data_IF_084176720733
#
_entry.id   IF_084176720733
#
_cell.length_a   1.000
_cell.length_b   1.000
_cell.length_c   1.000
_cell.angle_alpha   90.00
_cell.angle_beta   90.00
_cell.angle_gamma   90.00
#
_symmetry.space_group_name_H-M   'P 1'
#
loop_
_entity.id
_entity.type
_entity.pdbx_description
1 polymer ?
#
# COMPACT_ATOMS: atom_id res chain seq x y z
N UNK A 1 51.41 -24.51 -66.98
CA UNK A 1 51.15 -25.90 -65.87
C UNK A 1 50.97 -25.46 -64.75
N UNK A 2 50.26 -24.43 -64.06
CA UNK A 2 50.07 -24.41 -62.54
C UNK A 2 49.13 -23.13 -61.87
N UNK A 3 48.00 -23.34 -62.90
CA UNK A 3 46.88 -22.05 -62.70
C UNK A 3 45.66 -22.66 -63.08
N UNK A 4 45.13 -23.41 -63.10
CA UNK A 4 43.82 -24.36 -63.26
C UNK A 4 43.17 -25.27 -62.39
N UNK A 5 43.87 -25.08 -61.07
CA UNK A 5 43.63 -26.41 -59.82
C UNK A 5 43.01 -25.65 -58.46
N UNK A 6 43.23 -24.18 -58.36
CA UNK A 6 42.67 -23.70 -57.47
C UNK A 6 41.40 -22.65 -57.00
N UNK A 7 40.59 -22.98 -58.36
CA UNK A 7 39.56 -22.54 -58.16
C UNK A 7 37.94 -23.29 -58.10
N UNK A 8 38.24 -24.59 -58.24
CA UNK A 8 37.53 -25.34 -58.02
C UNK A 8 37.47 -26.21 -56.55
N UNK A 9 38.13 -25.77 -56.14
CA UNK A 9 38.27 -26.42 -54.01
C UNK A 9 37.28 -25.00 -53.65
N UNK A 10 36.92 -24.01 -53.98
CA UNK A 10 36.29 -23.23 -52.73
C UNK A 10 34.86 -22.61 -53.30
N UNK A 11 34.27 -23.43 -53.99
CA UNK A 11 32.91 -23.24 -54.86
C UNK A 11 32.07 -24.64 -54.23
N UNK A 12 32.63 -25.72 -53.37
CA UNK A 12 32.25 -26.66 -53.39
C UNK A 12 32.16 -26.84 -51.69
N UNK A 13 32.54 -26.24 -51.18
CA UNK A 13 31.87 -25.62 -49.58
C UNK A 13 31.40 -24.71 -49.01
N UNK A 14 30.68 -23.72 -50.03
CA UNK A 14 29.56 -23.34 -49.23
C UNK A 14 27.89 -23.53 -50.49
N UNK A 15 27.96 -25.41 -50.40
CA UNK A 15 26.74 -25.79 -50.64
C UNK A 15 26.50 -26.91 -50.18
N UNK A 16 26.19 -26.74 -48.61
CA UNK A 16 25.46 -28.06 -47.69
C UNK A 16 25.31 -27.39 -46.29
N UNK A 17 23.94 -26.87 -46.23
CA UNK A 17 23.86 -26.68 -44.84
C UNK A 17 23.09 -25.07 -44.64
N UNK A 18 22.36 -24.26 -45.94
CA UNK A 18 20.97 -24.18 -45.20
C UNK A 18 19.96 -24.93 -45.80
N UNK A 19 20.01 -26.26 -45.29
CA UNK A 19 19.26 -26.96 -44.76
C UNK A 19 18.37 -26.06 -43.71
N UNK A 20 17.48 -24.84 -44.34
CA UNK A 20 16.38 -24.12 -42.91
C UNK A 20 16.35 -25.38 -42.25
N UNK A 21 16.47 -25.46 -41.13
CA UNK A 21 16.28 -26.32 -40.33
C UNK A 21 15.00 -25.55 -39.96
N UNK A 22 13.89 -26.31 -40.80
CA UNK A 22 12.43 -26.65 -40.88
C UNK A 22 12.13 -27.79 -39.43
N UNK A 23 12.36 -26.92 -38.47
CA UNK A 23 12.18 -27.38 -37.09
C UNK A 23 10.88 -27.46 -37.44
N UNK A 24 10.37 -28.68 -37.07
CA UNK A 24 9.12 -29.76 -37.04
C UNK A 24 8.21 -28.56 -35.41
N UNK A 25 8.51 -27.57 -35.65
CA UNK A 25 7.76 -26.55 -34.77
C UNK A 25 6.27 -26.35 -34.94
N UNK A 26 5.83 -27.32 -34.09
CA UNK A 26 4.08 -27.77 -34.03
C UNK A 26 3.47 -26.27 -34.43
N UNK A 27 3.00 -27.15 -35.48
CA UNK A 27 1.65 -25.59 -35.91
C UNK A 27 0.93 -25.63 -34.46
N UNK A 28 1.09 -24.71 -33.88
CA UNK A 28 0.17 -24.29 -32.64
C UNK A 28 -1.19 -24.21 -32.93
N UNK A 29 -2.20 -25.24 -32.27
CA UNK A 29 -3.08 -25.38 -32.59
C UNK A 29 -3.99 -24.13 -33.04
N UNK A 30 -4.76 -24.25 -33.64
CA UNK A 30 -5.07 -22.33 -34.10
C UNK A 30 -6.21 -21.99 -33.16
N UNK A 31 -6.79 -22.83 -32.12
CA UNK A 31 -7.38 -22.31 -30.91
C UNK A 31 -6.88 -21.61 -30.08
N UNK A 32 -5.84 -22.28 -29.80
CA UNK A 32 -4.81 -22.23 -28.86
C UNK A 32 -3.97 -20.77 -29.20
N UNK A 33 -3.60 -20.64 -30.29
CA UNK A 33 -2.93 -19.69 -30.89
C UNK A 33 -3.79 -18.36 -30.24
N UNK A 34 -5.42 -18.27 -31.17
CA UNK A 34 -6.51 -17.47 -30.55
C UNK A 34 -6.53 -16.99 -29.10
N UNK A 35 -6.62 -18.34 -27.89
CA UNK A 35 -6.33 -18.06 -26.89
C UNK A 35 -5.22 -17.39 -26.36
N UNK A 36 -4.28 -17.20 -26.39
CA UNK A 36 -3.17 -16.61 -26.79
C UNK A 36 -2.74 -15.58 -26.81
N UNK A 37 -3.35 -15.21 -28.20
CA UNK A 37 -3.79 -13.53 -28.20
C UNK A 37 -4.58 -12.96 -27.38
N UNK A 38 -5.40 -13.58 -26.94
CA UNK A 38 -6.81 -12.73 -26.29
C UNK A 38 -6.36 -12.55 -24.83
N UNK A 39 -5.50 -13.91 -24.48
CA UNK A 39 -5.02 -13.46 -22.81
C UNK A 39 -3.64 -12.43 -23.19
N UNK A 40 -3.18 -12.31 -23.88
CA UNK A 40 -2.06 -11.05 -24.26
C UNK A 40 -2.59 -9.46 -24.59
N UNK A 41 -3.46 -9.78 -25.02
CA UNK A 41 -4.43 -8.44 -25.26
C UNK A 41 -5.50 -7.87 -23.87
N UNK A 42 -5.78 -9.29 -22.88
CA UNK A 42 -5.88 -8.73 -21.93
C UNK A 42 -5.10 -8.22 -20.79
N UNK A 43 -4.02 -9.13 -20.81
CA UNK A 43 -3.06 -8.27 -19.67
C UNK A 43 -2.74 -6.90 -20.23
N UNK A 44 -2.73 -6.82 -21.71
CA UNK A 44 -1.63 -5.62 -22.18
C UNK A 44 -2.49 -4.58 -21.40
N UNK A 45 -3.82 -4.54 -21.97
CA UNK A 45 -5.13 -3.80 -21.61
C UNK A 45 -4.92 -3.52 -19.96
N UNK A 46 -5.32 -4.65 -19.16
CA UNK A 46 -5.09 -4.33 -17.57
C UNK A 46 -3.41 -3.77 -16.82
N UNK A 47 -2.42 -4.04 -17.73
CA UNK A 47 -1.08 -3.73 -17.33
C UNK A 47 -1.30 -1.71 -17.64
N UNK A 48 -1.78 -1.59 -18.72
CA UNK A 48 -2.18 -0.26 -19.40
C UNK A 48 -3.20 0.37 -18.16
N UNK A 49 -4.51 -0.33 -18.19
CA UNK A 49 -4.76 0.45 -17.00
C UNK A 49 -4.48 0.91 -15.81
N UNK A 50 -3.66 -0.13 -15.29
CA UNK A 50 -3.33 -0.15 -13.78
C UNK A 50 -1.76 0.91 -13.63
N UNK A 51 -1.27 0.98 -14.86
CA UNK A 51 -0.07 2.22 -14.97
C UNK A 51 -1.02 3.72 -15.27
N UNK A 52 -1.97 3.72 -16.22
CA UNK A 52 -2.41 5.25 -15.99
C UNK A 52 -3.83 5.85 -14.45
N UNK A 53 -3.81 4.77 -14.06
CA UNK A 53 -4.47 4.66 -12.90
C UNK A 53 -3.76 4.58 -11.63
N UNK A 54 -2.30 4.35 -11.85
CA UNK A 54 -1.46 5.04 -10.52
C UNK A 54 -1.57 6.29 -10.18
N UNK A 55 -1.93 7.32 -10.55
CA UNK A 55 -1.55 8.26 -9.56
C UNK A 55 -3.09 9.68 -10.55
N UNK A 56 -3.65 9.80 -9.95
CA UNK A 56 -3.77 10.02 -8.12
C UNK A 56 -4.61 8.33 -8.61
N UNK A 57 -3.93 7.21 -7.18
CA UNK A 57 -4.28 5.99 -7.40
C UNK A 57 -5.87 5.49 -7.48
N UNK A 58 -6.22 5.06 -8.16
CA UNK A 58 -7.50 4.71 -8.66
C UNK A 58 -8.03 3.12 -9.23
N UNK A 59 -6.37 2.17 -8.83
CA UNK A 59 -6.28 1.35 -9.81
C UNK A 59 -8.12 0.59 -9.63
N UNK A 60 -8.33 -0.10 -8.74
CA UNK A 60 -9.20 -1.31 -8.02
C UNK A 60 -10.24 -0.68 -9.13
N UNK A 61 -10.95 0.42 -8.90
CA UNK A 61 -12.17 1.08 -9.29
C UNK A 61 -12.06 1.41 -10.61
N UNK A 62 -11.06 1.02 -11.59
CA UNK A 62 -10.97 1.86 -12.59
C UNK A 62 -10.85 0.46 -13.32
N UNK A 63 -10.17 -0.52 -12.86
CA UNK A 63 -9.54 -1.22 -13.97
C UNK A 63 -10.06 -2.80 -13.38
N UNK A 64 -11.03 -3.28 -12.94
CA UNK A 64 -11.67 -4.57 -12.59
C UNK A 64 -12.10 -5.07 -13.50
N UNK A 65 -12.42 -4.53 -14.80
CA UNK A 65 -13.04 -5.01 -15.86
C UNK A 65 -11.68 -6.07 -16.90
N UNK A 66 -10.18 -5.16 -16.86
CA UNK A 66 -9.41 -5.72 -17.56
C UNK A 66 -9.02 -6.75 -16.71
N UNK A 67 -8.91 -6.79 -15.00
CA UNK A 67 -8.55 -7.94 -14.54
C UNK A 67 -9.95 -8.73 -14.70
N UNK A 68 -10.87 -9.01 -14.71
CA UNK A 68 -11.70 -10.17 -15.26
C UNK A 68 -11.97 -10.49 -16.12
N UNK A 69 -11.40 -10.00 -17.53
CA UNK A 69 -10.82 -10.01 -18.79
C UNK A 69 -9.56 -11.40 -18.76
N UNK A 70 -8.34 -10.64 -17.89
CA UNK A 70 -7.41 -11.64 -17.55
C UNK A 70 -7.88 -12.81 -16.80
N UNK A 71 -9.13 -12.70 -16.28
CA UNK A 71 -9.57 -14.20 -14.91
C UNK A 71 -10.06 -14.90 -16.10
N UNK A 72 -11.19 -14.72 -17.11
CA UNK A 72 -11.31 -15.04 -18.40
C UNK A 72 -10.74 -16.09 -19.46
N UNK A 73 -9.29 -15.17 -20.12
CA UNK A 73 -8.59 -15.44 -20.40
C UNK A 73 -7.73 -16.93 -20.02
N UNK A 74 -7.15 -16.37 -18.78
CA UNK A 74 -6.71 -17.63 -18.20
C UNK A 74 -7.51 -19.03 -17.98
N UNK A 75 -8.66 -18.40 -17.55
CA UNK A 75 -9.57 -20.02 -17.41
C UNK A 75 -9.87 -20.25 -18.56
N UNK A 76 -10.04 -19.92 -19.82
CA UNK A 76 -10.31 -20.32 -20.72
C UNK A 76 -9.15 -21.68 -21.30
N UNK A 77 -7.79 -21.19 -20.62
CA UNK A 77 -6.61 -21.71 -21.42
C UNK A 77 -6.37 -22.96 -20.47
N UNK A 78 -6.54 -23.05 -18.76
CA UNK A 78 -6.23 -23.99 -17.92
C UNK A 78 -7.81 -24.90 -18.03
N UNK A 79 -8.88 -24.42 -18.32
CA UNK A 79 -10.03 -25.01 -17.99
C UNK A 79 -9.51 -26.93 -19.00
N UNK A 80 -10.48 -28.18 -18.35
CA UNK A 80 -10.18 -29.01 -19.04
C UNK A 80 -10.07 -29.00 -20.71
N UNK A 81 -9.17 -30.20 -21.42
CA UNK A 81 -9.04 -30.03 -22.30
C UNK A 81 -8.87 -28.44 -23.58
N UNK A 82 -8.07 -27.29 -22.46
CA UNK A 82 -7.82 -26.26 -22.87
C UNK A 82 -6.55 -26.51 -23.50
N UNK A 83 -5.66 -25.31 -23.77
CA UNK A 83 -3.99 -25.28 -24.11
C UNK A 83 -3.39 -24.97 -22.87
N UNK A 84 -3.34 -25.40 -22.24
CA UNK A 84 -2.58 -25.22 -20.71
C UNK A 84 -1.23 -26.52 -20.89
N UNK A 85 -1.41 -27.37 -21.79
CA UNK A 85 -0.33 -28.31 -21.74
C UNK A 85 0.28 -27.79 -23.19
N UNK A 86 0.21 -27.00 -23.80
CA UNK A 86 0.54 -26.69 -25.29
C UNK A 86 1.46 -25.22 -25.33
N UNK A 87 0.62 -24.63 -24.28
CA UNK A 87 1.38 -23.33 -24.32
C UNK A 87 1.71 -22.48 -23.15
N UNK A 88 1.86 -23.69 -21.79
CA UNK A 88 2.48 -23.18 -20.03
C UNK A 88 3.58 -24.30 -20.18
N UNK A 89 2.91 -25.68 -20.41
CA UNK A 89 3.33 -26.66 -19.77
C UNK A 89 4.70 -26.95 -20.46
N UNK A 90 4.63 -27.24 -22.33
CA UNK A 90 5.40 -27.09 -23.17
C UNK A 90 6.97 -26.19 -22.73
N UNK A 91 6.63 -24.97 -22.07
CA UNK A 91 7.76 -24.15 -22.34
C UNK A 91 8.08 -23.68 -21.39
N UNK A 92 9.96 -24.15 -21.14
CA UNK A 92 10.68 -24.02 -19.73
C UNK A 92 10.46 -22.64 -19.40
N UNK A 93 9.83 -21.75 -19.54
CA UNK A 93 10.12 -20.36 -19.29
C UNK A 93 8.42 -20.03 -18.65
N UNK A 94 7.34 -20.58 -18.75
CA UNK A 94 6.10 -20.28 -18.95
C UNK A 94 5.89 -19.09 -18.53
N UNK A 95 5.88 -18.35 -20.15
CA UNK A 95 5.66 -16.85 -19.90
C UNK A 95 4.04 -16.38 -19.72
N UNK A 96 3.47 -17.34 -19.72
CA UNK A 96 1.64 -17.20 -19.86
C UNK A 96 1.66 -17.39 -18.92
N UNK A 97 2.08 -18.04 -17.52
CA UNK A 97 1.91 -18.02 -16.08
C UNK A 97 2.44 -17.19 -15.28
N UNK A 98 3.40 -16.83 -15.78
CA UNK A 98 4.01 -15.31 -14.94
C UNK A 98 3.33 -14.39 -15.68
N UNK A 99 2.78 -14.00 -16.49
CA UNK A 99 1.77 -12.75 -16.71
C UNK A 99 0.60 -12.88 -16.03
N UNK A 100 0.28 -14.27 -16.40
CA UNK A 100 -1.47 -14.91 -15.21
C UNK A 100 -1.00 -13.98 -13.44
N UNK A 101 -0.10 -14.59 -13.28
CA UNK A 101 0.51 -14.60 -11.85
C UNK A 101 0.95 -12.83 -11.41
N UNK A 102 1.28 -12.35 -12.19
CA UNK A 102 1.53 -10.60 -12.64
C UNK A 102 0.29 -9.66 -11.96
N UNK A 103 -0.59 -10.14 -12.90
CA UNK A 103 -1.42 -9.51 -12.44
C UNK A 103 -2.95 -9.72 -11.77
N UNK A 104 -2.66 -11.37 -11.25
CA UNK A 104 -3.18 -12.07 -10.01
C UNK A 104 -2.77 -10.98 -8.68
N UNK A 105 -1.80 -11.36 -8.38
CA UNK A 105 -0.76 -10.52 -7.71
C UNK A 105 -0.45 -9.41 -7.48
N UNK A 106 -0.83 -8.16 -8.49
CA UNK A 106 -0.88 -6.87 -8.36
C UNK A 106 -2.55 -6.25 -7.97
N UNK A 107 -3.54 -7.32 -8.57
CA UNK A 107 -4.44 -7.00 -7.72
C UNK A 107 -4.54 -7.29 -6.35
N UNK A 108 -4.05 -8.69 -6.01
CA UNK A 108 -4.16 -8.94 -4.74
C UNK A 108 -3.41 -8.78 -4.04
N UNK A 109 -2.31 -7.85 -3.54
CA UNK A 109 -1.13 -7.30 -2.97
C UNK A 109 -1.97 -5.68 -3.19
N UNK A 110 -3.00 -5.22 -4.20
CA UNK A 110 -3.88 -3.84 -3.72
C UNK A 110 -5.04 -4.08 -2.99
N UNK A 111 -5.19 -5.06 -2.71
CA UNK A 111 -6.13 -6.07 -1.55
C UNK A 111 -7.52 -5.10 -2.58
N UNK A 112 -7.71 -5.25 -4.12
CA UNK A 112 -8.59 -4.37 -4.64
C UNK A 112 -10.38 -5.63 -4.91
N UNK A 113 -10.07 -6.67 -3.86
CA UNK A 113 -11.88 -7.34 -3.83
C UNK A 113 -12.21 -6.96 -2.72
N UNK A 114 -11.65 -6.24 -1.30
CA UNK A 114 -12.49 -5.55 -0.58
C UNK A 114 -12.68 -4.09 -0.95
N UNK A 115 -12.88 -3.79 -2.02
CA UNK A 115 -13.36 -2.19 -2.80
C UNK A 115 -15.13 -2.81 -3.41
N UNK A 116 -15.45 -4.21 -3.47
CA UNK A 116 -16.11 -4.38 -3.51
C UNK A 116 -17.41 -5.37 -2.98
N UNK A 117 -18.77 -5.07 -3.04
CA UNK A 117 -19.75 -5.88 -2.09
C UNK A 117 -19.47 -7.69 -2.05
N UNK A 118 -19.40 -8.20 -3.69
CA UNK A 118 -18.90 -10.01 -3.53
C UNK A 118 -17.36 -9.89 -3.19
N UNK A 119 -17.35 -11.05 -2.83
CA UNK A 119 -15.85 -11.64 -3.14
C UNK A 119 -15.53 -12.56 -4.68
N UNK A 120 -15.05 -11.47 -5.29
CA UNK A 120 -14.59 -12.26 -6.53
C UNK A 120 -13.32 -12.74 -6.78
N UNK A 121 -13.36 -13.50 -5.62
CA UNK A 121 -11.88 -14.48 -5.44
C UNK A 121 -11.89 -15.15 -6.15
N UNK A 122 -13.48 -16.23 -6.34
CA UNK A 122 -13.36 -17.75 -7.06
C UNK A 122 -13.79 -17.36 -8.33
N UNK A 123 -13.15 -18.29 -8.60
CA UNK A 123 -13.33 -18.91 -10.33
C UNK A 123 -15.03 -18.53 -11.25
N UNK A 124 -16.06 -19.10 -10.28
CA UNK A 124 -17.14 -19.10 -10.39
C UNK A 124 -18.08 -17.43 -10.53
N UNK A 125 -17.17 -16.74 -10.04
CA UNK A 125 -17.20 -15.02 -9.85
C UNK A 125 -16.59 -14.36 -11.45
N UNK A 126 -16.34 -15.28 -11.84
CA UNK A 126 -15.46 -14.28 -13.08
C UNK A 126 -16.77 -14.20 -14.48
N UNK A 127 -16.63 -13.05 -14.78
CA UNK A 127 -17.77 -12.45 -15.96
C UNK A 127 -18.89 -11.92 -15.01
N UNK A 128 -18.95 -11.99 -13.20
CA UNK A 128 -20.27 -11.48 -12.71
C UNK A 128 -19.74 -10.27 -12.86
N UNK A 129 -20.90 -9.34 -12.66
CA UNK A 129 -21.29 -8.06 -12.10
C UNK A 129 -20.44 -7.54 -10.86
N UNK A 130 -19.37 -6.94 -10.90
CA UNK A 130 -18.62 -6.04 -10.09
C UNK A 130 -19.68 -4.93 -9.62
N UNK A 131 -19.84 -4.49 -8.53
CA UNK A 131 -20.28 -3.25 -7.74
C UNK A 131 -19.64 -3.07 -6.21
N UNK A 132 -19.36 -1.96 -6.56
CA UNK A 132 -18.30 -1.43 -5.35
C UNK A 132 -19.11 -1.15 -3.94
N UNK A 133 -18.62 -1.85 -3.31
CA UNK A 133 -18.80 -1.80 -1.90
C UNK A 133 -19.75 -0.38 -1.31
N UNK A 134 -21.02 -0.72 -0.77
CA UNK A 134 -21.46 0.83 -0.61
C UNK A 134 -21.07 2.04 0.38
N UNK A 135 -20.41 1.50 1.49
CA UNK A 135 -19.39 2.38 2.36
C UNK A 135 -18.51 2.63 1.80
N UNK A 136 -17.93 1.82 0.31
CA UNK A 136 -16.54 2.60 -0.07
C UNK A 136 -17.13 3.54 -0.94
N UNK A 137 -18.50 3.25 -1.84
CA UNK A 137 -18.91 4.29 -2.55
C UNK A 137 -19.29 5.36 -1.82
N UNK A 138 -19.84 5.39 -0.16
CA UNK A 138 -20.20 6.44 0.26
C UNK A 138 -18.75 7.22 1.00
N UNK A 139 -17.66 6.65 1.09
CA UNK A 139 -16.70 7.06 1.64
C UNK A 139 -16.16 7.98 0.18
N UNK A 140 -16.11 7.48 -0.98
CA UNK A 140 -15.55 8.40 -2.28
C UNK A 140 -17.02 9.78 -2.32
N UNK A 141 -17.80 9.51 -2.61
CA UNK A 141 -18.66 10.73 -2.13
C UNK A 141 -18.49 12.05 -1.32
N UNK A 142 -18.25 11.18 -0.25
CA UNK A 142 -17.61 12.73 1.34
C UNK A 142 -16.52 13.07 0.52
N UNK A 143 -15.72 12.32 0.04
CA UNK A 143 -14.37 12.49 -0.66
C UNK A 143 -14.51 14.17 -1.77
N UNK A 144 -15.42 13.64 -2.70
CA UNK A 144 -15.57 14.27 -3.57
C UNK A 144 -16.56 16.01 -2.90
N UNK A 145 -17.46 15.57 -2.13
CA UNK A 145 -17.89 16.64 -1.37
C UNK A 145 -16.53 17.42 -0.59
N UNK A 146 -15.79 17.37 0.06
CA UNK A 146 -14.61 18.12 1.12
C UNK A 146 -13.80 17.94 -0.45
N UNK A 147 -13.58 17.68 -1.56
CA UNK A 147 -12.73 18.29 -2.47
C UNK A 147 -13.12 19.78 -2.96
N UNK A 148 -14.84 19.46 -3.21
CA UNK A 148 -15.27 20.61 -4.27
C UNK A 148 -15.22 21.74 -3.27
N UNK A 149 -15.17 21.67 -1.36
CA UNK A 149 -15.10 22.64 -0.61
C UNK A 149 -13.78 23.29 -1.02
N UNK A 150 -13.28 22.46 -0.65
CA UNK A 150 -11.32 22.93 -1.33
C UNK A 150 -11.49 23.61 -2.44
N UNK A 151 -12.15 23.21 -3.42
CA UNK A 151 -12.14 24.04 -4.79
C UNK A 151 -12.72 25.53 -4.69
N UNK A 152 -13.92 25.86 -3.94
CA UNK A 152 -14.80 26.87 -3.32
C UNK A 152 -13.90 27.93 -3.02
N UNK A 153 -12.63 27.29 -1.48
CA UNK A 153 -12.32 28.74 -1.14
C UNK A 153 -10.73 28.67 -1.74
N UNK A 154 -10.17 27.60 -3.03
CA UNK A 154 -8.87 27.77 -3.83
C UNK A 154 -9.17 29.07 -5.10
N UNK A 155 -10.67 28.68 -5.75
CA UNK A 155 -11.25 29.34 -6.58
C UNK A 155 -11.24 31.14 -6.75
N UNK A 156 -11.03 31.69 -5.81
CA UNK A 156 -11.48 33.13 -5.02
C UNK A 156 -10.58 33.80 -6.06
N UNK A 157 -10.57 34.54 -6.35
CA UNK A 157 -9.38 35.47 -7.54
C UNK A 157 -9.00 36.20 -6.47
N UNK A 158 -7.82 36.61 -5.57
CA UNK A 158 -7.68 37.87 -4.83
C UNK A 158 -6.17 38.54 -5.59
N UNK A 159 -7.01 39.96 -5.21
CA UNK A 159 -6.10 41.06 -5.58
C UNK A 159 -4.46 41.08 -5.36
N UNK A 160 -2.90 41.15 -5.59
CA UNK A 160 -2.24 40.66 -5.07
C UNK A 160 -1.79 41.76 -4.01
N UNK A 161 -2.63 42.26 -3.22
CA UNK A 161 -1.92 43.59 -2.73
C UNK A 161 -2.11 43.06 -0.72
N UNK A 162 -3.07 41.93 -0.81
CA UNK A 162 -3.15 41.25 0.39
C UNK A 162 -1.96 40.44 0.95
N UNK A 163 -1.82 40.61 2.37
CA UNK A 163 -1.42 38.90 2.45
C UNK A 163 -1.86 37.87 2.77
N UNK A 164 -2.45 37.08 1.24
CA UNK A 164 -3.80 36.07 1.50
C UNK A 164 -3.57 34.65 1.32
N UNK A 165 -2.28 34.66 1.35
CA UNK A 165 -2.50 33.20 1.43
C UNK A 165 -2.39 32.70 2.87
N UNK A 166 -2.94 33.23 3.81
CA UNK A 166 -3.17 32.37 5.59
C UNK A 166 -4.64 32.60 5.67
N UNK A 167 -4.97 34.17 5.16
CA UNK A 167 -6.60 34.21 5.25
C UNK A 167 -7.20 33.01 4.36
N UNK A 168 -6.96 31.97 2.82
CA UNK A 168 -7.65 31.52 2.35
C UNK A 168 -7.26 30.32 3.20
N UNK A 169 -6.50 29.75 3.67
CA UNK A 169 -5.80 28.61 4.23
C UNK A 169 -7.29 28.73 5.83
N UNK A 170 -6.80 29.54 6.26
CA UNK A 170 -7.40 29.89 7.42
C UNK A 170 -9.28 29.57 6.97
N UNK A 171 -9.87 30.16 5.74
CA UNK A 171 -10.71 29.93 5.62
C UNK A 171 -11.44 28.46 5.33
N UNK A 172 -10.56 27.63 4.37
CA UNK A 172 -10.64 26.31 3.85
C UNK A 172 -10.44 25.43 5.27
N UNK A 173 -9.64 25.72 6.27
CA UNK A 173 -9.65 24.60 7.45
C UNK A 173 -10.60 25.06 8.52
N UNK A 174 -11.69 26.05 8.05
CA UNK A 174 -12.63 26.59 9.29
C UNK A 174 -14.29 26.16 8.22
N UNK A 175 -14.10 26.27 7.04
CA UNK A 175 -15.69 25.69 6.42
C UNK A 175 -15.29 24.53 6.05
N UNK A 176 -14.02 23.86 5.55
CA UNK A 176 -14.47 22.79 5.20
C UNK A 176 -14.00 21.02 6.49
N UNK A 177 -13.89 21.96 7.28
CA UNK A 177 -13.62 21.00 8.59
C UNK A 177 -14.66 20.23 8.75
N UNK A 178 -16.00 20.48 8.47
CA UNK A 178 -17.14 19.65 9.25
C UNK A 178 -17.16 18.57 8.27
N UNK A 179 -16.79 18.64 6.51
CA UNK A 179 -16.45 17.67 5.04
C UNK A 179 -15.39 17.13 5.36
N UNK A 180 -14.32 17.21 6.44
CA UNK A 180 -13.18 16.66 6.57
C UNK A 180 -13.30 15.67 7.90
N UNK A 181 -13.96 15.73 8.74
CA UNK A 181 -14.42 14.92 10.03
C UNK A 181 -15.47 13.76 9.41
N UNK A 182 -16.64 14.48 8.60
CA UNK A 182 -17.32 13.29 8.17
C UNK A 182 -16.87 12.35 7.56
N UNK A 183 -16.01 12.60 6.53
CA UNK A 183 -15.28 11.69 5.82
C UNK A 183 -13.82 11.01 6.72
N UNK A 184 -13.70 11.50 7.96
CA UNK A 184 -12.68 10.78 8.39
C UNK A 184 -13.38 9.42 9.46
N UNK A 185 -14.43 10.00 9.63
CA UNK A 185 -15.75 9.12 10.49
C UNK A 185 -15.76 7.84 9.73
N UNK A 186 -16.29 8.13 8.51
CA UNK A 186 -16.22 7.27 7.44
C UNK A 186 -15.68 6.26 7.06
N UNK A 187 -14.05 6.75 7.24
CA UNK A 187 -13.18 5.76 6.52
C UNK A 187 -12.89 5.22 8.50
N UNK A 188 -12.83 5.46 9.61
CA UNK A 188 -13.13 4.92 11.12
C UNK A 188 -13.95 3.64 10.37
N UNK A 189 -15.27 3.83 10.15
CA UNK A 189 -16.31 2.64 10.34
C UNK A 189 -15.37 1.74 9.06
N UNK A 190 -15.11 1.92 8.05
CA UNK A 190 -14.58 0.90 7.16
C UNK A 190 -12.97 0.06 8.17
N UNK A 191 -12.17 1.01 8.49
CA UNK A 191 -11.58 0.35 9.09
C UNK A 191 -12.28 -0.37 10.37
N UNK A 192 -12.96 -0.10 10.90
CA UNK A 192 -13.11 -0.96 12.60
C UNK A 192 -14.24 -2.29 11.36
N UNK A 193 -14.55 -2.10 10.15
CA UNK A 193 -14.96 -3.42 9.41
C UNK A 193 -14.41 -4.28 8.86
N UNK A 194 -12.81 -3.70 9.07
CA UNK A 194 -11.76 -5.11 8.42
C UNK A 194 -11.22 -5.58 10.20
N UNK A 195 -11.77 -4.91 11.15
CA UNK A 195 -11.30 -5.14 12.40
C UNK A 195 -10.19 -4.72 13.40
N UNK A 196 -10.77 -3.53 13.14
CA UNK A 196 -10.21 -2.04 14.06
C UNK A 196 -8.59 -1.81 13.49
N UNK A 197 -8.08 -0.76 14.44
CA UNK A 197 -6.27 -0.35 13.67
C UNK A 197 -6.07 -1.64 14.58
N UNK A 198 -4.66 -2.43 14.16
CA UNK A 198 -4.10 -1.59 12.97
C UNK A 198 -4.43 -2.26 11.62
N UNK A 199 -5.56 -2.86 11.88
CA UNK A 199 -5.42 -3.47 10.42
C UNK A 199 -6.24 -2.87 9.39
N UNK A 200 -5.88 -1.70 9.35
CA UNK A 200 -6.12 -0.75 8.03
C UNK A 200 -5.59 -0.78 6.65
N UNK A 201 -4.78 -1.77 6.61
CA UNK A 201 -4.12 -2.37 5.65
C UNK A 201 -4.84 -3.43 5.03
N UNK A 202 -5.88 -3.54 5.66
CA UNK A 202 -6.95 -4.58 4.66
C UNK A 202 -8.30 -3.77 4.27
N UNK A 203 -7.80 -2.66 4.29
CA UNK A 203 -8.71 -1.92 3.33
C UNK A 203 -8.30 -1.86 1.76
N UNK A 204 -9.32 -1.80 0.87
CA UNK A 204 -8.88 -1.63 -0.80
C UNK A 204 -7.60 -0.41 -0.75
N UNK A 205 -6.73 -0.35 -1.59
CA UNK A 205 -5.65 0.75 -1.40
C UNK A 205 -6.19 1.62 -2.12
N UNK A 206 -7.53 1.59 -3.06
CA UNK A 206 -7.66 3.14 -3.48
C UNK A 206 -8.62 3.94 -2.32
N UNK A 207 -9.03 3.28 -1.60
CA UNK A 207 -9.63 3.91 -0.43
C UNK A 207 -7.87 4.30 0.66
N UNK A 208 -7.24 3.42 0.64
CA UNK A 208 -6.27 4.35 1.55
C UNK A 208 -5.39 5.39 1.13
N UNK A 209 -4.75 5.10 -0.31
CA UNK A 209 -4.07 5.91 -0.65
C UNK A 209 -5.12 7.27 -1.14
N UNK A 210 -6.62 7.32 -1.47
CA UNK A 210 -7.22 8.75 -1.42
C UNK A 210 -7.30 9.59 0.13
N UNK A 211 -7.45 8.54 1.02
CA UNK A 211 -7.56 9.32 2.78
C UNK A 211 -5.91 9.69 2.53
N UNK A 212 -4.72 9.03 2.68
CA UNK A 212 -3.73 9.44 2.33
C UNK A 212 -3.09 10.83 1.75
N UNK A 213 -3.85 10.68 0.26
CA UNK A 213 -3.64 11.80 -0.03
C UNK A 213 -4.47 13.01 0.74
N UNK A 214 -5.94 12.71 0.86
CA UNK A 214 -6.55 14.02 1.08
C UNK A 214 -5.99 14.43 2.65
N UNK A 215 -5.56 13.29 3.59
CA UNK A 215 -4.60 14.18 4.96
C UNK A 215 -3.80 14.63 4.58
N UNK A 216 -2.84 14.54 3.54
CA UNK A 216 -1.78 15.31 3.27
C UNK A 216 -1.97 16.66 2.63
N UNK A 217 -3.09 17.06 1.81
CA UNK A 217 -3.65 17.97 1.53
C UNK A 217 -4.32 18.53 2.60
N UNK A 218 -4.99 17.83 3.74
CA UNK A 218 -5.46 18.88 4.82
C UNK A 218 -4.51 19.07 5.96
N UNK A 219 -3.04 18.16 6.53
CA UNK A 219 -2.02 19.05 7.11
C UNK A 219 -1.14 19.78 6.27
N UNK A 220 -0.42 19.20 5.26
CA UNK A 220 0.51 19.75 4.67
C UNK A 220 0.61 21.07 3.93
N UNK A 221 -0.76 20.33 2.63
CA UNK A 221 -0.80 22.27 2.00
C UNK A 221 -1.68 22.66 2.74
N UNK A 222 -2.93 22.62 2.98
CA UNK A 222 -3.76 23.53 4.17
C UNK A 222 -3.06 24.42 5.33
N UNK A 223 -2.33 23.39 6.04
CA UNK A 223 -2.20 24.07 7.46
C UNK A 223 -3.21 23.67 8.34
N UNK A 224 -4.59 22.82 8.45
CA UNK A 224 -5.10 22.78 9.28
C UNK A 224 -5.06 21.95 10.78
N UNK A 225 -4.05 21.16 10.62
CA UNK A 225 -3.76 21.05 11.78
C UNK A 225 -3.51 21.93 12.92
N UNK A 226 -4.35 21.81 14.26
CA UNK A 226 -4.15 22.70 15.48
C UNK A 226 -3.77 21.29 16.42
N UNK A 227 -2.25 21.14 16.57
CA UNK A 227 -1.82 20.98 17.61
C UNK A 227 -2.14 21.52 18.72
N UNK A 228 -3.15 21.16 19.53
CA UNK A 228 -3.13 21.40 21.31
C UNK A 228 -2.46 21.05 22.19
N UNK A 229 -1.20 21.44 22.55
CA UNK A 229 0.06 21.47 22.99
C UNK A 229 -0.62 21.39 24.49
N UNK A 230 -0.85 20.23 25.66
CA UNK A 230 -0.65 20.42 26.78
C UNK A 230 -0.05 20.11 27.34
N UNK A 231 0.82 21.20 27.30
CA UNK A 231 2.74 21.31 27.49
C UNK A 231 2.70 21.57 28.57
N UNK A 232 1.48 22.24 29.99
CA UNK A 232 1.89 22.34 31.06
C UNK A 232 1.49 21.42 31.48
N UNK A 233 0.32 20.09 31.97
CA UNK A 233 0.37 18.88 32.35
C UNK A 233 1.31 17.76 32.11
N UNK A 234 1.98 17.93 30.72
CA UNK A 234 3.12 17.39 30.27
C UNK A 234 4.67 17.92 31.43
N UNK A 235 4.85 18.84 31.40
CA UNK A 235 5.61 19.24 32.09
C UNK A 235 5.73 18.88 33.46
N UNK A 236 4.58 19.23 34.44
CA UNK A 236 4.51 19.20 36.07
C UNK A 236 4.54 17.35 36.09
N UNK A 237 3.77 16.59 35.26
CA UNK A 237 4.38 15.59 35.34
C UNK A 237 5.82 14.95 34.80
N UNK A 238 6.38 15.51 34.49
CA UNK A 238 7.77 15.13 34.01
C UNK A 238 9.21 15.45 34.81
N UNK A 239 8.41 16.70 35.56
CA UNK A 239 9.05 17.23 37.14
C UNK A 239 8.82 16.34 38.01
N UNK A 240 7.50 16.00 38.08
CA UNK A 240 7.33 14.79 39.15
C UNK A 240 7.79 13.42 39.26
N UNK A 241 7.48 12.65 38.11
CA UNK A 241 8.65 11.79 37.83
C UNK A 241 9.82 11.83 37.77
N UNK A 242 10.83 13.21 37.76
CA UNK A 242 12.04 13.32 37.68
C UNK A 242 12.60 13.81 39.23
N UNK A 243 11.96 13.90 40.03
CA UNK A 243 12.10 14.55 41.31
C UNK A 243 11.69 13.03 42.40
N UNK A 244 10.93 12.24 42.05
CA UNK A 244 11.02 11.02 42.81
C UNK A 244 11.95 9.81 43.21
N UNK A 245 12.86 10.21 41.95
CA UNK A 245 14.27 9.46 42.36
C UNK A 245 15.12 10.50 43.48
N UNK A 246 15.39 11.88 43.21
CA UNK A 246 15.61 12.39 44.23
C UNK A 246 15.42 12.49 45.65
N UNK A 247 14.01 12.52 46.21
CA UNK A 247 13.20 12.18 47.33
C UNK A 247 13.32 10.66 47.96
N UNK A 248 13.53 9.73 47.32
CA UNK A 248 13.39 8.48 47.54
C UNK A 248 15.50 8.21 47.55
N UNK A 249 16.14 8.63 47.45
CA UNK A 249 17.13 8.68 47.67
C UNK A 249 17.63 9.35 49.09
N UNK A 250 17.28 10.53 48.57
CA UNK A 250 17.02 11.43 49.93
C UNK A 250 16.94 10.63 50.86
N UNK A 251 15.49 10.11 51.33
CA UNK A 251 14.42 9.36 52.39
C UNK A 251 15.49 8.60 52.98
N UNK A 252 15.64 7.44 51.93
CA UNK A 252 16.68 6.32 51.87
C UNK A 252 18.02 6.73 52.92
N UNK A 253 18.72 7.90 52.21
CA UNK A 253 19.84 8.09 53.25
C UNK A 253 19.50 8.57 54.32
N UNK A 254 18.79 9.44 54.81
CA UNK A 254 18.14 10.00 56.10
C UNK A 254 17.88 8.65 56.86
N UNK A 255 16.85 7.93 56.85
CA UNK A 255 17.01 6.53 57.31
C UNK A 255 17.93 5.63 57.61
N UNK A 256 18.76 5.58 56.73
CA UNK A 256 20.14 4.64 56.91
C UNK A 256 20.61 5.20 57.72
N UNK A 257 21.34 6.65 57.71
CA UNK A 257 21.89 7.14 59.17
C UNK A 257 21.64 7.31 60.50
N UNK A 258 20.31 7.25 60.42
CA UNK A 258 19.53 7.24 61.69
C UNK A 258 19.30 6.04 62.35
N UNK A 259 19.52 4.66 61.70
CA UNK A 259 19.60 3.03 61.80
C UNK A 259 21.11 3.62 62.32
N UNK A 260 22.39 3.54 62.17
CA UNK A 260 23.71 3.64 62.43
C UNK A 260 24.04 4.79 63.40
N UNK A 261 23.45 5.82 63.48
CA UNK A 261 23.46 6.26 64.63
C UNK A 261 22.70 5.44 66.12
N UNK A 262 21.70 5.17 66.01
CA UNK A 262 20.93 3.89 67.05
C UNK A 262 21.52 2.68 66.97
N UNK A 263 22.53 2.50 66.15
CA UNK A 263 23.79 1.39 66.33
C UNK A 263 24.64 1.23 67.24
N UNK A 264 25.25 2.69 66.73
CA UNK A 264 26.34 3.15 67.68
C UNK A 264 26.07 3.66 68.94
N UNK A 265 24.95 3.47 69.43
CA UNK A 265 24.80 4.07 70.80
C UNK A 265 24.44 2.84 71.59
N UNK A 266 24.81 1.79 71.48
CA UNK A 266 24.03 0.25 71.89
C UNK A 266 25.07 -0.55 71.87
N UNK A 267 26.35 0.00 71.27
CA UNK A 267 28.02 -0.39 71.41
C UNK A 267 28.72 0.10 72.30
N UNK A 268 28.58 0.34 73.17
CA UNK A 268 29.42 0.95 74.39
C UNK A 268 29.33 -0.32 75.60
N UNK A 269 30.72 -0.75 75.33
CA UNK A 269 30.37 -1.67 76.87
C UNK A 269 30.86 -0.98 77.81
N UNK A 270 29.95 -0.97 79.18
CA UNK A 270 30.41 -0.46 80.22
C UNK A 270 31.52 -1.74 81.09
N UNK A 271 32.84 -0.65 80.63
CA UNK A 271 33.95 -1.24 81.36
C UNK A 271 34.00 -0.58 82.69
N UNK A 272 33.61 -0.93 83.87
CA UNK A 272 33.79 -0.34 85.38
C UNK A 272 35.22 -1.05 85.58
N UNK A 273 35.92 0.10 85.89
CA UNK A 273 36.86 0.00 86.78
C UNK A 273 36.60 0.50 88.37
N UNK A 274 36.94 -0.53 88.85
CA UNK A 274 37.32 -0.59 90.61
C UNK A 274 38.66 0.35 90.67
N UNK A 275 38.12 1.27 91.73
CA UNK A 275 39.34 2.42 91.76
C UNK A 275 38.69 2.17 94.01
N UNK A 276 39.69 1.74 95.12
CA UNK A 276 39.84 1.66 96.18
C UNK A 276 38.40 1.78 97.02
#
# INVERSE_FOLDING_TARGET
>A
MLITYLTVGILSFFALNSAFVSSKHDIIDKNCKKQLEGLAESISNFTRCAVSQASPFKFCRMCYEQYDDVRRNKNEIYKKGGCVSELVESERYQIVSHACEFAKRLWEESNCFSCFSSDHKNEDSIGTKWEIDPKVKDFFNKQQILYDCFKNFTTIPVNPAANTSSANTTSICKFCKPNYEDLNDVYKDLINQVGGYPKENLLCADVMSAMNSTRHKWSSTFGCIKINYDTASVVALTCLFAFLPVIFYSAAKLRGDEVDKKSSYNVIPQISYDAE
#
